data_IF_061001773855
#
_entry.id   IF_061001773855
#
_cell.length_a   1.000
_cell.length_b   1.000
_cell.length_c   1.000
_cell.angle_alpha   90.00
_cell.angle_beta   90.00
_cell.angle_gamma   90.00
#
_symmetry.space_group_name_H-M   'P 1'
#
loop_
_entity.id
_entity.type
_entity.pdbx_description
1 polymer ?
#
# COMPACT_ATOMS: atom_id res chain seq x y z
N UNK A 1 26.12 -34.21 10.60
CA UNK A 1 27.59 -33.09 9.59
C UNK A 1 27.11 -32.13 10.66
N UNK A 2 29.44 -31.58 10.61
CA UNK A 2 29.47 -31.41 11.59
C UNK A 2 28.82 -28.99 10.35
N UNK A 3 27.98 -28.23 11.52
CA UNK A 3 27.76 -26.85 10.68
C UNK A 3 28.90 -26.33 9.89
N UNK A 4 30.27 -26.76 10.21
CA UNK A 4 31.53 -26.65 9.37
C UNK A 4 31.87 -27.14 8.49
N UNK A 5 31.26 -28.25 8.11
CA UNK A 5 31.52 -29.22 7.04
C UNK A 5 30.26 -28.36 6.26
N UNK A 6 29.18 -28.44 6.48
CA UNK A 6 27.75 -28.19 5.72
C UNK A 6 28.11 -26.78 5.43
N UNK A 7 28.47 -26.00 5.64
CA UNK A 7 28.73 -24.57 5.07
C UNK A 7 29.80 -24.93 4.19
N UNK A 8 31.14 -25.68 3.69
CA UNK A 8 31.73 -25.69 2.80
C UNK A 8 31.49 -26.42 1.90
N UNK A 9 30.26 -27.19 2.19
CA UNK A 9 29.33 -28.23 0.90
C UNK A 9 28.96 -27.02 0.41
N UNK A 10 27.58 -25.92 1.47
CA UNK A 10 27.52 -24.99 0.44
C UNK A 10 28.06 -24.32 -0.49
N UNK A 11 28.84 -23.26 0.37
CA UNK A 11 29.86 -22.68 -0.26
C UNK A 11 30.47 -23.58 -2.06
N UNK A 12 30.57 -25.02 -1.99
CA UNK A 12 31.22 -25.56 -3.61
C UNK A 12 29.62 -25.66 -4.52
N UNK A 13 28.19 -25.88 -3.42
CA UNK A 13 27.37 -25.98 -4.66
C UNK A 13 26.97 -24.61 -5.24
N UNK A 14 26.91 -23.78 -4.18
CA UNK A 14 26.57 -22.29 -4.68
C UNK A 14 27.55 -21.64 -5.43
N UNK A 15 28.91 -22.25 -5.71
CA UNK A 15 30.24 -21.81 -6.18
C UNK A 15 29.85 -22.50 -7.67
N UNK A 16 29.53 -23.73 -7.72
CA UNK A 16 28.98 -24.47 -9.41
C UNK A 16 27.86 -23.49 -9.67
N UNK A 17 26.80 -23.08 -8.72
CA UNK A 17 25.44 -22.10 -9.72
C UNK A 17 26.13 -21.19 -10.43
N UNK A 18 27.02 -20.41 -9.34
CA UNK A 18 27.43 -18.73 -10.12
C UNK A 18 28.44 -19.23 -10.81
N UNK A 19 29.31 -20.23 -11.17
CA UNK A 19 30.58 -20.02 -12.32
C UNK A 19 30.06 -21.28 -13.30
N UNK A 20 28.96 -21.73 -13.56
CA UNK A 20 28.29 -22.70 -14.64
C UNK A 20 27.33 -22.19 -14.88
N UNK A 21 26.91 -22.24 -16.36
CA UNK A 21 25.85 -21.31 -17.27
C UNK A 21 24.59 -22.31 -17.45
N UNK A 22 25.12 -23.71 -16.94
CA UNK A 22 24.57 -25.11 -17.07
C UNK A 22 23.68 -25.69 -16.12
N UNK A 23 23.90 -25.29 -14.68
CA UNK A 23 23.58 -25.75 -13.62
C UNK A 23 22.15 -26.72 -13.44
N UNK A 24 22.28 -27.84 -13.15
CA UNK A 24 20.61 -28.05 -13.39
C UNK A 24 20.13 -28.13 -12.14
N UNK A 25 18.48 -27.85 -12.38
CA UNK A 25 17.86 -27.81 -11.42
C UNK A 25 17.95 -28.56 -10.26
N UNK A 26 18.90 -30.05 -10.37
CA UNK A 26 18.94 -30.58 -8.89
C UNK A 26 19.93 -29.68 -8.16
N UNK A 27 20.81 -28.93 -8.51
CA UNK A 27 22.04 -28.52 -7.47
C UNK A 27 21.25 -27.24 -7.42
N UNK A 28 20.36 -26.85 -7.53
CA UNK A 28 19.60 -25.72 -6.81
C UNK A 28 18.73 -26.41 -5.91
N UNK A 29 18.34 -27.56 -5.77
CA UNK A 29 17.07 -28.20 -4.75
C UNK A 29 18.76 -28.51 -3.83
N UNK A 30 19.53 -29.40 -4.21
CA UNK A 30 20.63 -29.37 -2.81
C UNK A 30 21.25 -27.84 -2.13
N UNK A 31 21.69 -26.92 -2.89
CA UNK A 31 21.70 -25.56 -2.04
C UNK A 31 20.72 -25.54 -1.10
N UNK A 32 19.01 -25.37 -1.30
CA UNK A 32 18.03 -25.12 -0.12
C UNK A 32 18.20 -25.93 0.92
N UNK A 33 18.49 -27.35 0.56
CA UNK A 33 18.50 -28.63 1.56
C UNK A 33 19.47 -28.55 2.20
N UNK A 34 20.65 -27.88 1.71
CA UNK A 34 21.85 -27.41 2.93
C UNK A 34 21.42 -26.43 3.80
N UNK A 35 21.08 -25.11 3.07
CA UNK A 35 19.95 -23.88 3.64
C UNK A 35 19.10 -24.01 4.97
N UNK A 36 18.49 -25.15 4.50
CA UNK A 36 17.50 -25.90 5.47
C UNK A 36 18.18 -26.50 6.62
N UNK A 37 18.77 -27.37 6.55
CA UNK A 37 20.06 -28.06 7.12
C UNK A 37 20.50 -27.15 8.62
N UNK A 38 21.36 -26.14 7.89
CA UNK A 38 21.64 -25.30 8.44
C UNK A 38 21.05 -24.07 9.58
N UNK A 39 19.78 -23.35 8.92
CA UNK A 39 18.88 -22.76 9.70
C UNK A 39 18.80 -23.51 10.84
N UNK A 40 18.47 -25.35 10.82
CA UNK A 40 17.79 -25.69 11.48
C UNK A 40 19.26 -25.64 12.93
N UNK A 41 20.74 -25.85 12.64
CA UNK A 41 21.69 -25.79 13.33
C UNK A 41 21.82 -24.49 13.97
N UNK A 42 20.87 -23.45 13.47
CA UNK A 42 20.99 -21.92 14.27
C UNK A 42 19.90 -21.95 14.89
N UNK A 43 18.87 -22.80 15.28
CA UNK A 43 17.55 -22.87 16.18
C UNK A 43 17.94 -24.20 16.89
N UNK A 44 19.11 -25.32 16.26
CA UNK A 44 19.54 -26.05 17.96
C UNK A 44 20.25 -25.75 18.29
N UNK A 45 21.42 -24.45 18.42
CA UNK A 45 22.39 -23.89 19.05
C UNK A 45 21.82 -23.54 20.26
N UNK A 46 21.87 -23.99 21.49
CA UNK A 46 20.92 -23.44 22.96
C UNK A 46 21.78 -22.45 23.16
N UNK A 47 21.15 -21.74 23.28
CA UNK A 47 21.91 -19.94 23.96
C UNK A 47 22.48 -21.35 25.69
N UNK A 48 23.58 -22.16 25.57
CA UNK A 48 24.31 -22.44 26.60
C UNK A 48 25.78 -22.14 26.98
N UNK A 49 25.60 -21.37 27.87
CA UNK A 49 25.33 -21.29 29.09
C UNK A 49 24.85 -19.78 29.94
N UNK A 50 23.27 -20.00 30.06
CA UNK A 50 22.91 -19.24 31.54
C UNK A 50 21.33 -19.83 31.47
N UNK A 51 20.84 -21.14 32.43
CA UNK A 51 19.61 -21.84 32.54
C UNK A 51 19.43 -22.37 31.79
N UNK A 52 19.82 -23.95 31.96
CA UNK A 52 19.31 -24.99 31.58
C UNK A 52 18.75 -25.71 32.99
N UNK A 53 16.82 -25.72 33.07
CA UNK A 53 16.71 -26.04 34.17
C UNK A 53 15.06 -26.40 33.77
N UNK A 54 14.31 -26.94 33.16
CA UNK A 54 13.27 -27.44 32.81
C UNK A 54 11.90 -27.18 32.51
N UNK A 55 11.60 -27.22 31.58
CA UNK A 55 10.03 -27.16 30.90
C UNK A 55 9.16 -28.77 31.52
N UNK A 56 7.83 -28.23 31.80
CA UNK A 56 6.76 -29.00 31.22
C UNK A 56 5.22 -28.35 31.97
N UNK A 57 4.49 -27.87 30.31
CA UNK A 57 3.24 -28.05 30.43
C UNK A 57 2.05 -27.80 31.25
N UNK A 58 1.26 -27.20 31.07
CA UNK A 58 -0.55 -27.43 31.22
C UNK A 58 -1.42 -27.11 32.55
N UNK A 59 -2.29 -26.00 32.15
CA UNK A 59 -3.63 -26.06 33.04
C UNK A 59 -3.55 -25.36 34.02
N UNK A 60 -3.64 -24.51 34.22
CA UNK A 60 -4.71 -23.20 35.64
C UNK A 60 -4.21 -22.21 35.54
N UNK A 61 -4.67 -20.86 35.22
CA UNK A 61 -5.15 -19.51 35.88
C UNK A 61 -3.89 -19.17 36.62
N UNK A 62 -3.34 -18.23 36.49
CA UNK A 62 -2.41 -17.09 37.11
C UNK A 62 -0.73 -17.45 37.05
N UNK A 63 0.12 -16.47 36.33
CA UNK A 63 1.36 -16.77 36.71
C UNK A 63 2.25 -15.83 37.80
N UNK A 64 2.27 -16.70 39.07
CA UNK A 64 3.19 -16.46 39.81
C UNK A 64 4.01 -17.66 40.33
N UNK A 65 5.32 -17.58 40.23
CA UNK A 65 5.89 -18.87 40.97
C UNK A 65 5.42 -19.31 42.41
N UNK A 66 4.37 -20.48 42.41
CA UNK A 66 3.99 -20.93 44.09
C UNK A 66 4.24 -21.04 44.83
N UNK A 67 5.34 -21.57 45.16
CA UNK A 67 6.07 -22.15 46.55
C UNK A 67 6.28 -20.60 46.72
N UNK A 68 6.96 -19.63 46.57
CA UNK A 68 7.51 -17.93 46.99
C UNK A 68 6.10 -17.39 47.75
N UNK A 69 5.11 -18.04 47.04
CA UNK A 69 3.39 -17.24 47.72
C UNK A 69 3.20 -17.95 48.70
N UNK A 70 2.85 -19.07 48.53
CA UNK A 70 2.13 -20.16 49.70
C UNK A 70 3.49 -19.87 50.92
N UNK A 71 4.55 -19.65 50.98
CA UNK A 71 5.50 -19.99 51.91
C UNK A 71 5.38 -17.95 52.89
N UNK A 72 5.12 -17.58 52.13
CA UNK A 72 5.37 -15.65 52.43
C UNK A 72 3.59 -15.64 53.25
N UNK A 73 2.85 -16.03 52.33
CA UNK A 73 1.44 -16.08 53.24
C UNK A 73 1.40 -17.01 54.27
N UNK A 74 1.67 -18.00 54.40
CA UNK A 74 1.97 -18.70 55.69
C UNK A 74 2.28 -17.86 56.78
N UNK A 75 3.87 -17.42 56.37
CA UNK A 75 4.59 -16.64 57.03
C UNK A 75 4.18 -15.21 58.00
N UNK A 76 3.12 -14.68 57.32
CA UNK A 76 2.60 -13.66 57.58
C UNK A 76 1.02 -13.40 58.18
N UNK A 77 0.56 -14.56 58.05
CA UNK A 77 -0.80 -14.94 58.52
C UNK A 77 -2.16 -13.53 58.28
N UNK A 78 -1.98 -13.56 56.83
CA UNK A 78 -3.26 -12.63 56.15
C UNK A 78 -3.66 -13.33 55.16
N UNK A 79 -5.19 -13.00 55.52
CA UNK A 79 -6.34 -13.30 53.91
C UNK A 79 -6.36 -12.69 52.98
N UNK A 80 -6.87 -12.82 51.67
CA UNK A 80 -6.98 -11.90 50.67
C UNK A 80 -8.25 -11.20 51.10
N UNK A 81 -7.92 -10.04 50.48
CA UNK A 81 -9.27 -8.73 50.60
C UNK A 81 -9.62 -8.67 48.88
N UNK A 82 -11.18 -9.06 48.85
CA UNK A 82 -11.61 -8.74 47.63
C UNK A 82 -11.80 -7.59 47.34
N UNK A 83 -11.86 -7.14 46.22
CA UNK A 83 -11.95 -5.70 45.62
C UNK A 83 -11.51 -4.58 45.76
N UNK A 84 -11.42 -4.06 44.62
CA UNK A 84 -11.12 -2.59 44.02
C UNK A 84 -9.45 -1.46 44.78
N UNK A 85 -8.47 -1.14 44.44
CA UNK A 85 -8.58 0.21 44.22
C UNK A 85 -6.92 0.22 43.35
N UNK A 86 -7.15 1.15 42.07
CA UNK A 86 -5.91 2.24 41.67
C UNK A 86 -4.69 1.96 42.35
N UNK A 87 -3.76 1.18 41.78
CA UNK A 87 -2.60 1.93 41.21
C UNK A 87 -1.45 1.42 40.43
N UNK A 88 -1.58 1.36 39.35
CA UNK A 88 -0.46 1.74 38.11
C UNK A 88 -0.47 2.93 37.76
N UNK A 89 0.37 4.04 38.48
CA UNK A 89 0.65 5.17 37.70
C UNK A 89 2.29 5.01 37.21
N UNK A 90 2.63 5.42 36.19
CA UNK A 90 3.43 5.45 35.13
C UNK A 90 4.92 4.72 35.44
N UNK A 91 5.37 4.11 34.39
CA UNK A 91 7.26 3.66 34.47
C UNK A 91 7.02 3.84 32.70
N UNK A 92 9.01 4.48 33.14
CA UNK A 92 9.25 4.86 31.76
C UNK A 92 9.73 3.42 30.77
N UNK A 93 9.57 4.23 29.58
CA UNK A 93 9.94 3.20 28.62
C UNK A 93 11.45 2.46 28.36
N UNK A 94 11.35 1.47 28.36
CA UNK A 94 11.78 0.52 27.43
C UNK A 94 11.85 -0.96 27.03
N UNK A 95 11.87 -1.63 25.83
CA UNK A 95 12.07 -3.15 25.21
C UNK A 95 10.83 -4.12 26.15
N UNK A 96 9.79 -4.39 25.81
CA UNK A 96 8.99 -5.67 26.38
C UNK A 96 8.05 -5.53 25.05
N UNK A 97 8.31 -5.96 23.66
CA UNK A 97 7.43 -5.63 22.77
C UNK A 97 5.75 -6.79 22.77
N UNK A 98 5.98 -6.89 23.91
CA UNK A 98 4.25 -8.08 24.05
C UNK A 98 2.79 -7.31 24.14
N UNK A 99 2.37 -7.61 22.78
CA UNK A 99 0.90 -7.16 23.11
C UNK A 99 0.38 -7.51 24.91
N UNK A 100 -0.61 -6.79 25.00
CA UNK A 100 -1.73 -7.26 26.53
C UNK A 100 -2.86 -7.94 25.33
N UNK A 101 -3.29 -9.31 24.93
CA UNK A 101 -4.48 -9.67 24.48
C UNK A 101 -5.52 -9.31 25.17
N UNK A 102 -5.56 -9.28 26.75
CA UNK A 102 -6.84 -9.25 27.20
C UNK A 102 -6.90 -8.12 27.18
N UNK A 103 -6.31 -6.68 27.74
CA UNK A 103 -6.62 -5.44 27.30
C UNK A 103 -6.85 -4.68 26.10
N UNK A 104 -6.12 -5.52 25.35
CA UNK A 104 -6.87 -5.20 23.30
C UNK A 104 -8.57 -6.10 23.45
N UNK A 105 -8.66 -7.25 23.83
CA UNK A 105 -9.91 -7.81 23.78
C UNK A 105 -11.08 -6.98 24.73
N UNK A 106 -10.69 -6.63 25.79
CA UNK A 106 -11.81 -5.61 26.54
C UNK A 106 -11.77 -4.53 25.48
N UNK A 107 -10.94 -3.53 25.15
CA UNK A 107 -11.28 -2.43 24.41
C UNK A 107 -11.93 -2.41 23.11
N UNK A 108 -11.98 -3.84 22.60
CA UNK A 108 -12.98 -4.27 21.85
C UNK A 108 -14.04 -4.46 22.31
N UNK A 109 -14.37 -4.78 23.51
CA UNK A 109 -15.17 -5.02 23.70
C UNK A 109 -16.38 -3.40 24.59
N UNK A 110 -15.53 -3.08 24.45
CA UNK A 110 -15.90 -1.51 24.77
C UNK A 110 -16.47 -0.79 23.71
N UNK A 111 -15.85 -1.32 22.16
CA UNK A 111 -16.85 -0.80 21.79
C UNK A 111 -17.87 -1.03 21.11
N UNK A 112 -18.88 -2.14 21.52
CA UNK A 112 -20.14 -2.95 21.46
C UNK A 112 -20.98 -2.04 22.86
N UNK A 113 -20.47 -0.88 23.85
CA UNK A 113 -20.80 -0.41 24.67
C UNK A 113 -22.19 0.25 24.48
N UNK A 114 -23.09 0.52 24.74
CA UNK A 114 -24.33 1.34 24.88
C UNK A 114 -23.27 2.61 25.54
N UNK A 115 -22.74 3.06 26.26
CA UNK A 115 -21.99 4.15 26.51
C UNK A 115 -20.93 4.92 25.05
N UNK A 116 -21.91 6.18 24.79
CA UNK A 116 -20.76 6.66 23.90
C UNK A 116 -19.15 7.08 24.32
N UNK A 117 -19.41 7.49 25.31
CA UNK A 117 -18.20 7.99 26.35
C UNK A 117 -16.54 6.78 26.34
N UNK A 118 -17.55 5.59 26.42
CA UNK A 118 -16.37 4.05 26.44
C UNK A 118 -16.35 3.66 25.11
N UNK A 119 -17.21 4.03 24.12
CA UNK A 119 -16.75 3.78 22.41
C UNK A 119 -15.94 4.52 22.46
N UNK A 120 -16.37 5.90 22.67
CA UNK A 120 -14.68 7.08 22.43
C UNK A 120 -13.44 7.24 22.85
N UNK A 121 -13.15 6.24 24.52
CA UNK A 121 -12.57 5.78 24.86
C UNK A 121 -11.70 5.26 24.52
N UNK A 122 -11.94 3.80 24.15
CA UNK A 122 -11.57 2.88 23.58
C UNK A 122 -11.75 3.42 22.35
N UNK A 123 -11.75 3.50 21.36
CA UNK A 123 -11.65 4.38 20.14
C UNK A 123 -10.10 5.13 20.09
N UNK A 124 -9.91 6.02 20.77
CA UNK A 124 -9.08 6.55 21.15
C UNK A 124 -7.86 5.31 21.34
N UNK A 125 -7.91 5.19 22.47
CA UNK A 125 -7.15 4.06 22.92
C UNK A 125 -6.58 3.05 22.02
N UNK A 126 -7.54 2.13 20.97
CA UNK A 126 -6.94 1.89 19.97
C UNK A 126 -5.95 2.57 18.88
N UNK A 127 -6.55 3.74 18.62
CA UNK A 127 -5.75 4.46 17.45
C UNK A 127 -4.26 4.61 18.11
N UNK A 128 -4.08 5.07 19.02
CA UNK A 128 -2.99 5.17 19.76
C UNK A 128 -1.81 3.81 20.06
N UNK A 129 -2.66 3.38 20.68
CA UNK A 129 -1.48 1.61 20.92
C UNK A 129 -1.07 1.21 19.35
N UNK A 130 -2.19 1.39 18.05
CA UNK A 130 -1.98 0.94 16.90
C UNK A 130 -0.69 1.77 15.93
N UNK A 131 -1.38 2.90 17.09
CA UNK A 131 0.00 4.29 16.00
C UNK A 131 1.37 4.00 16.24
N UNK A 132 1.55 3.54 18.13
CA UNK A 132 2.92 3.12 18.57
C UNK A 132 3.45 1.39 18.42
N UNK A 133 3.26 1.03 17.53
CA UNK A 133 2.86 -0.69 18.11
C UNK A 133 2.45 -1.44 16.92
N UNK A 134 3.73 -1.77 15.95
CA UNK A 134 3.27 -2.76 15.20
C UNK A 134 2.94 -4.27 15.65
N UNK A 135 3.20 -4.67 16.76
CA UNK A 135 2.45 -5.95 17.44
C UNK A 135 0.79 -5.43 17.61
N UNK A 136 0.38 -4.44 18.57
CA UNK A 136 -0.65 -3.79 18.24
C UNK A 136 -1.29 -4.04 17.00
N UNK A 137 -0.08 -3.48 16.07
CA UNK A 137 -1.31 -3.82 14.46
C UNK A 137 -1.55 -5.09 14.30
N UNK A 138 -0.34 -5.96 14.32
CA UNK A 138 -0.78 -7.54 13.88
C UNK A 138 -1.80 -8.56 14.51
N UNK A 139 -1.82 -8.08 16.34
CA UNK A 139 -3.27 -8.44 16.76
C UNK A 139 -4.29 -7.95 17.03
N UNK A 140 -4.83 -7.09 16.14
CA UNK A 140 -6.07 -5.99 16.26
C UNK A 140 -6.92 -7.36 15.46
N UNK A 141 -6.32 -7.58 14.20
CA UNK A 141 -7.17 -8.88 13.51
C UNK A 141 -7.21 -10.18 13.54
N UNK A 142 -6.31 -10.48 14.95
CA UNK A 142 -6.41 -11.95 15.42
C UNK A 142 -7.66 -12.37 16.16
N UNK A 143 -8.26 -11.58 16.86
CA UNK A 143 -9.44 -11.86 17.76
C UNK A 143 -10.95 -12.08 16.96
N UNK A 144 -11.24 -13.43 17.22
CA UNK A 144 -12.46 -13.35 16.46
C UNK A 144 -13.03 -12.54 16.32
N UNK A 145 -14.30 -11.80 15.01
CA UNK A 145 -15.42 -10.99 15.55
C UNK A 145 -14.41 -9.17 15.59
N UNK A 146 -13.08 -9.45 15.68
CA UNK A 146 -12.65 -7.54 15.94
C UNK A 146 -12.89 -6.92 15.00
N UNK A 147 -13.09 -7.17 13.56
CA UNK A 147 -13.34 -5.74 12.80
C UNK A 147 -15.05 -5.89 12.74
N UNK A 148 -15.78 -6.85 12.70
CA UNK A 148 -17.00 -6.26 13.55
C UNK A 148 -17.65 -5.34 14.27
N UNK A 149 -16.75 -6.32 16.20
CA UNK A 149 -16.42 -5.27 16.53
C UNK A 149 -16.06 -3.77 16.69
N UNK A 150 -15.05 -3.75 15.98
CA UNK A 150 -14.28 -2.42 16.19
C UNK A 150 -15.39 -1.35 15.47
N UNK A 151 -15.97 -1.76 14.04
CA UNK A 151 -16.59 -0.98 13.10
C UNK A 151 -18.35 -1.05 13.40
N UNK A 152 -18.68 -1.94 14.46
CA UNK A 152 -19.96 -1.17 15.00
C UNK A 152 -20.22 0.08 15.33
N UNK A 153 -19.92 1.23 16.02
CA UNK A 153 -20.27 2.39 16.10
C UNK A 153 -20.43 2.67 14.98
N UNK A 154 -19.63 2.61 13.60
CA UNK A 154 -20.39 3.59 12.51
C UNK A 154 -21.49 2.61 11.71
N UNK A 155 -21.89 1.29 11.96
CA UNK A 155 -22.54 0.99 11.39
C UNK A 155 -23.85 0.75 11.89
N UNK A 156 -23.56 1.36 13.01
CA UNK A 156 -25.16 1.50 14.12
C UNK A 156 -25.99 2.85 14.00
N UNK A 157 -25.03 3.80 13.43
CA UNK A 157 -25.64 5.52 13.46
C UNK A 157 -25.97 5.36 12.51
N UNK A 158 -26.32 4.81 11.53
CA UNK A 158 -27.00 5.18 10.19
C UNK A 158 -28.60 5.31 10.64
N UNK A 159 -29.29 5.50 11.49
CA UNK A 159 -30.46 6.23 12.04
C UNK A 159 -30.06 7.56 12.71
N UNK A 160 -30.59 8.76 11.92
CA UNK A 160 -31.09 9.72 12.49
C UNK A 160 -29.71 10.59 12.76
N UNK A 161 -28.61 10.58 13.51
CA UNK A 161 -27.86 11.43 13.51
C UNK A 161 -25.82 11.45 13.32
N UNK A 162 -25.60 11.66 12.72
CA UNK A 162 -23.93 12.03 11.68
C UNK A 162 -23.33 11.23 12.90
N UNK A 163 -22.32 10.07 12.82
CA UNK A 163 -21.54 9.79 13.86
C UNK A 163 -20.35 11.08 13.90
N UNK A 164 -20.29 10.82 15.47
CA UNK A 164 -19.26 11.82 16.06
C UNK A 164 -18.02 11.97 14.72
N UNK A 165 -17.69 13.23 14.38
CA UNK A 165 -16.60 13.30 13.67
C UNK A 165 -15.06 12.81 14.33
N UNK A 166 -14.95 12.87 15.97
CA UNK A 166 -13.59 12.34 15.79
C UNK A 166 -13.43 10.89 16.46
N UNK A 167 -14.77 9.79 16.70
CA UNK A 167 -14.90 8.95 16.87
C UNK A 167 -14.66 7.84 15.43
N UNK A 168 -15.11 9.03 14.51
CA UNK A 168 -15.11 8.20 13.11
C UNK A 168 -13.52 8.53 12.48
N UNK A 169 -13.26 9.60 12.85
CA UNK A 169 -11.45 9.41 12.57
C UNK A 169 -10.77 8.92 13.66
N UNK A 170 -10.87 8.11 14.73
CA UNK A 170 -10.34 7.36 15.41
C UNK A 170 -10.19 6.11 14.66
N UNK A 171 -11.46 5.73 14.60
CA UNK A 171 -11.84 4.27 13.81
C UNK A 171 -11.36 4.45 12.68
N UNK A 172 -11.36 5.27 11.72
CA UNK A 172 -11.04 4.68 10.61
C UNK A 172 -9.33 5.04 10.71
N UNK A 173 -8.79 5.69 11.50
CA UNK A 173 -7.28 5.64 11.73
C UNK A 173 -6.70 4.81 11.99
N UNK A 174 -7.29 3.93 13.14
CA UNK A 174 -7.24 2.45 13.50
C UNK A 174 -6.79 1.35 12.41
N UNK A 175 -8.16 1.10 11.49
CA UNK A 175 -8.36 0.49 10.52
C UNK A 175 -7.11 0.79 9.98
N UNK A 176 -6.86 2.21 9.12
CA UNK A 176 -5.80 2.20 8.25
C UNK A 176 -4.29 1.84 8.95
N UNK A 177 -3.93 1.84 10.57
CA UNK A 177 -2.97 1.34 10.81
C UNK A 177 -3.17 0.06 10.99
N UNK A 178 -3.89 -0.80 10.63
CA UNK A 178 -4.10 -1.98 11.25
C UNK A 178 -3.48 -2.59 9.82
N UNK A 179 -3.85 -1.83 8.72
CA UNK A 179 -3.95 -1.83 7.11
C UNK A 179 -2.03 -2.34 7.34
N UNK A 180 -1.67 -1.50 7.90
CA UNK A 180 0.30 -0.83 7.37
C UNK A 180 0.79 -2.86 7.48
N UNK A 181 0.33 -3.57 8.52
CA UNK A 181 0.44 -5.11 8.72
C UNK A 181 0.00 -5.52 7.74
N UNK A 182 1.06 -6.57 6.63
CA UNK A 182 1.04 -7.18 5.80
C UNK A 182 -0.12 -8.38 5.96
N UNK A 183 -0.23 -9.45 7.05
CA UNK A 183 -0.81 -10.25 7.35
C UNK A 183 -2.46 -9.97 7.75
N UNK A 184 -2.71 -8.52 7.73
CA UNK A 184 -4.01 -8.15 8.18
C UNK A 184 -4.91 -7.52 6.32
N UNK A 185 -3.94 -7.48 5.97
CA UNK A 185 -4.40 -6.74 4.47
C UNK A 185 -5.58 -7.93 3.76
N UNK A 186 -5.62 -8.64 3.74
CA UNK A 186 -6.33 -9.57 3.37
C UNK A 186 -7.39 -10.18 4.37
N UNK A 187 -7.19 -10.17 5.02
CA UNK A 187 -8.68 -10.43 6.36
C UNK A 187 -9.94 -8.74 6.20
N UNK A 188 -8.83 -7.81 6.23
CA UNK A 188 -9.28 -6.30 5.86
C UNK A 188 -10.09 -6.40 4.88
N UNK A 189 -9.30 -6.60 3.73
CA UNK A 189 -10.35 -6.68 2.37
C UNK A 189 -11.15 -7.56 1.94
N UNK A 190 -11.20 -8.60 2.56
CA UNK A 190 -12.05 -9.73 2.46
C UNK A 190 -13.47 -9.30 3.67
N UNK A 191 -13.27 -9.01 4.46
CA UNK A 191 -14.52 -8.68 5.46
C UNK A 191 -15.47 -7.61 4.48
N UNK A 192 -16.48 -8.08 4.55
CA UNK A 192 -17.72 -7.57 3.50
C UNK A 192 -18.04 -6.00 3.97
N UNK A 193 -17.79 -5.43 5.34
CA UNK A 193 -18.28 -3.81 6.09
C UNK A 193 -16.98 -3.47 5.62
N UNK A 194 -15.69 -3.72 5.40
CA UNK A 194 -14.44 -3.03 5.37
C UNK A 194 -14.43 -1.87 4.50
N UNK A 195 -13.81 -2.53 2.77
CA UNK A 195 -14.07 -1.65 1.70
C UNK A 195 -15.35 -0.58 1.68
N UNK A 196 -16.20 -1.00 1.82
CA UNK A 196 -17.75 -0.37 1.72
C UNK A 196 -18.19 0.76 2.71
N UNK A 197 -17.36 0.70 3.86
CA UNK A 197 -17.38 1.63 4.79
C UNK A 197 -16.12 2.69 4.67
N UNK A 198 -15.06 1.87 4.05
CA UNK A 198 -13.86 3.00 3.46
C UNK A 198 -13.99 3.53 2.58
N UNK A 199 -15.11 3.33 1.30
CA UNK A 199 -15.33 4.00 0.22
C UNK A 199 -16.56 5.51 0.74
N UNK A 200 -17.36 5.13 1.69
CA UNK A 200 -18.21 5.74 1.79
C UNK A 200 -17.41 7.24 2.92
N UNK A 201 -16.28 6.54 3.59
CA UNK A 201 -15.42 7.52 4.51
C UNK A 201 -14.35 8.70 3.19
N UNK A 202 -14.65 8.00 2.22
CA UNK A 202 -13.50 8.79 1.46
C UNK A 202 -14.45 10.12 0.74
N UNK A 203 -15.45 10.17 1.13
CA UNK A 203 -16.59 11.43 0.75
C UNK A 203 -17.19 12.14 2.43
N UNK A 204 -17.05 11.79 2.96
CA UNK A 204 -17.56 11.68 4.48
C UNK A 204 -16.49 12.13 5.21
N UNK A 205 -16.56 12.93 6.63
CA UNK A 205 -16.00 13.00 7.49
C UNK A 205 -14.93 14.62 7.36
N UNK A 206 -13.87 14.41 8.40
CA UNK A 206 -12.82 15.35 8.41
C UNK A 206 -11.90 15.22 7.30
N UNK A 207 -11.18 15.87 6.76
CA UNK A 207 -9.92 15.59 6.02
C UNK A 207 -8.96 14.40 6.39
N UNK A 208 -8.69 14.45 7.43
CA UNK A 208 -8.20 13.45 7.82
C UNK A 208 -8.68 12.12 7.69
N UNK A 209 -10.39 11.83 8.27
CA UNK A 209 -10.91 10.73 7.63
C UNK A 209 -11.03 10.22 6.33
N UNK A 210 -11.06 11.17 5.26
CA UNK A 210 -11.12 11.17 3.95
C UNK A 210 -9.45 10.36 3.54
N UNK A 211 -8.66 11.36 3.86
CA UNK A 211 -7.24 10.65 3.54
C UNK A 211 -6.90 9.40 4.13
N UNK A 212 -7.29 8.89 4.94
CA UNK A 212 -6.78 7.81 5.99
C UNK A 212 -7.46 6.71 5.64
N UNK A 213 -8.48 7.26 5.05
CA UNK A 213 -9.92 6.25 4.17
C UNK A 213 -9.59 5.68 2.70
N UNK A 214 -8.87 6.93 1.77
CA UNK A 214 -7.71 6.41 0.72
C UNK A 214 -6.74 6.04 0.93
N UNK A 215 -5.50 5.92 1.48
CA UNK A 215 -4.94 5.58 2.09
C UNK A 215 -4.70 4.48 2.86
N UNK A 216 -5.69 3.98 3.45
CA UNK A 216 -6.20 2.40 3.70
C UNK A 216 -6.21 2.31 2.65
N UNK A 217 -7.34 2.40 1.12
CA UNK A 217 -7.54 1.55 0.21
C UNK A 217 -6.14 1.33 -0.47
N UNK A 218 -5.46 1.95 -0.47
CA UNK A 218 -4.09 2.27 -1.21
C UNK A 218 -3.04 0.94 -0.50
N UNK A 219 -2.90 1.12 0.88
CA UNK A 219 -2.49 0.09 1.74
C UNK A 219 -3.15 -1.64 1.52
N UNK A 220 -4.43 -1.56 1.36
CA UNK A 220 -4.73 -2.71 1.08
C UNK A 220 -4.79 -3.39 -0.53
N UNK A 221 -4.70 -2.54 -1.15
CA UNK A 221 -4.41 -2.98 -2.77
C UNK A 221 -2.43 -3.14 -3.10
N UNK A 222 -2.39 -3.36 -1.69
CA UNK A 222 -0.61 -3.99 -1.87
C UNK A 222 -0.48 -5.54 -2.38
N UNK A 223 -1.44 -5.95 -1.80
CA UNK A 223 -2.06 -7.54 -2.77
C UNK A 223 -2.37 -7.37 -3.62
N UNK A 224 -2.61 -8.53 -4.63
CA UNK A 224 -2.83 -8.01 -5.54
C UNK A 224 -4.31 -8.62 -6.20
N UNK A 225 -4.66 -9.74 -5.14
CA UNK A 225 -6.08 -9.97 -4.73
C UNK A 225 -7.42 -9.26 -4.42
N UNK A 226 -6.47 -7.83 -3.52
CA UNK A 226 -6.94 -6.83 -3.12
C UNK A 226 -7.18 -6.08 -3.91
N UNK A 227 -6.74 -5.59 -5.01
CA UNK A 227 -7.14 -4.91 -6.17
C UNK A 227 -7.97 -5.17 -7.01
N UNK A 228 -8.54 -6.27 -6.98
CA UNK A 228 -9.72 -6.82 -7.84
C UNK A 228 -11.07 -6.79 -7.11
N UNK A 229 -11.00 -7.00 -5.74
CA UNK A 229 -11.71 -6.67 -4.75
C UNK A 229 -12.27 -4.93 -5.00
N UNK A 230 -11.49 -4.33 -4.41
CA UNK A 230 -11.67 -2.92 -4.29
C UNK A 230 -11.49 -2.32 -5.63
N UNK A 231 -11.44 -2.45 -6.49
CA UNK A 231 -11.37 -2.38 -8.13
C UNK A 231 -13.09 -2.62 -8.40
N UNK A 232 -13.87 -3.73 -7.76
CA UNK A 232 -14.87 -4.45 -8.31
C UNK A 232 -16.14 -3.86 -7.23
N UNK A 233 -15.33 -2.96 -5.86
CA UNK A 233 -16.74 -2.70 -5.20
C UNK A 233 -17.09 -1.15 -5.05
N UNK A 234 -16.80 -0.57 -6.35
CA UNK A 234 -17.63 0.64 -6.61
C UNK A 234 -16.89 2.15 -5.82
N UNK A 235 -15.27 1.49 -5.77
CA UNK A 235 -13.87 2.54 -5.08
C UNK A 235 -13.91 3.57 -5.80
N UNK A 236 -14.03 3.42 -7.94
CA UNK A 236 -13.76 3.70 -8.84
C UNK A 236 -13.78 5.62 -8.76
N UNK A 237 -15.05 5.72 -8.44
CA UNK A 237 -15.77 6.97 -8.77
C UNK A 237 -15.40 7.84 -7.44
N UNK A 238 -15.62 7.69 -6.11
CA UNK A 238 -15.18 8.26 -5.06
C UNK A 238 -13.93 8.69 -5.06
N UNK A 239 -13.10 7.81 -5.61
CA UNK A 239 -11.61 8.07 -5.72
C UNK A 239 -11.04 9.13 -6.40
N UNK A 240 -11.46 9.08 -7.75
CA UNK A 240 -11.29 9.96 -8.50
C UNK A 240 -12.42 11.32 -7.96
N UNK A 241 -13.18 11.42 -7.50
CA UNK A 241 -13.98 12.68 -7.09
C UNK A 241 -13.33 13.16 -5.72
N UNK A 242 -12.42 12.59 -4.95
CA UNK A 242 -11.50 12.93 -3.79
C UNK A 242 -9.91 13.48 -4.85
N UNK A 243 -9.96 12.74 -5.90
CA UNK A 243 -8.60 13.30 -6.95
C UNK A 243 -9.06 14.95 -7.30
N UNK A 244 -10.28 14.84 -7.58
CA UNK A 244 -10.73 16.20 -8.17
C UNK A 244 -10.85 17.53 -7.35
N UNK A 245 -11.47 17.11 -6.05
CA UNK A 245 -11.79 18.52 -5.02
C UNK A 245 -10.98 18.20 -3.34
N UNK A 246 -10.49 16.70 -2.98
CA UNK A 246 -10.13 16.59 -2.14
C UNK A 246 -8.97 17.80 -1.13
N UNK A 247 -8.47 17.84 -0.01
CA UNK A 247 -7.53 18.19 0.35
C UNK A 247 -5.94 17.91 -0.20
N UNK A 248 -4.86 18.92 -0.65
CA UNK A 248 -3.84 18.10 -1.02
C UNK A 248 -3.24 16.83 -0.43
N UNK A 249 -3.44 16.71 0.67
CA UNK A 249 -3.06 15.50 1.38
C UNK A 249 -3.72 14.10 0.77
N UNK A 250 -4.97 14.35 0.94
CA UNK A 250 -6.02 13.42 0.63
C UNK A 250 -6.03 12.86 -1.01
N UNK A 251 -5.75 14.43 -1.97
CA UNK A 251 -5.48 14.32 -3.14
C UNK A 251 -3.81 13.08 -3.48
N UNK A 252 -3.23 13.56 -2.98
CA UNK A 252 -2.09 12.34 -2.93
C UNK A 252 -2.18 11.12 -2.47
N UNK A 253 -3.34 11.12 -1.64
CA UNK A 253 -3.17 9.82 -0.79
C UNK A 253 -4.48 8.90 -1.95
N UNK A 254 -5.10 9.63 -2.89
CA UNK A 254 -6.01 9.02 -4.15
C UNK A 254 -5.70 8.62 -5.04
N UNK A 255 -4.37 9.47 -5.73
CA UNK A 255 -3.58 9.18 -6.56
C UNK A 255 -2.70 8.10 -6.57
N UNK A 256 -2.52 7.84 -5.25
CA UNK A 256 -1.54 6.68 -4.96
C UNK A 256 -2.34 5.62 -4.98
N UNK A 257 -3.27 5.64 -4.36
CA UNK A 257 -4.53 4.19 -4.67
C UNK A 257 -4.27 4.04 -6.05
N UNK A 258 -4.95 5.19 -6.72
CA UNK A 258 -5.38 5.15 -8.23
C UNK A 258 -4.51 4.26 -8.98
N UNK A 259 -2.98 4.59 -8.94
CA UNK A 259 -1.61 4.41 -9.51
C UNK A 259 -1.63 2.86 -8.86
N UNK A 260 -2.04 2.50 -7.41
CA UNK A 260 -1.99 0.96 -7.32
C UNK A 260 -2.66 -0.35 -7.79
N UNK A 261 -4.05 0.43 -7.73
CA UNK A 261 -5.32 0.01 -8.38
C UNK A 261 -5.38 -0.30 -10.14
N UNK A 262 -4.66 0.92 -10.79
CA UNK A 262 -4.52 0.60 -12.49
C UNK A 262 -3.16 -0.24 -12.84
N UNK A 263 -2.23 -0.84 -11.46
CA UNK A 263 -1.09 -2.12 -12.08
C UNK A 263 -2.68 -3.33 -12.18
N UNK A 264 -3.44 -3.28 -12.10
CA UNK A 264 -4.45 -3.93 -12.78
C UNK A 264 -5.09 -3.80 -13.76
N UNK A 265 -4.97 -4.33 -15.00
CA UNK A 265 -5.38 -3.69 -16.66
C UNK A 265 -7.34 -3.54 -16.39
N UNK A 266 -7.87 -4.71 -15.66
CA UNK A 266 -9.08 -4.21 -15.68
C UNK A 266 -9.36 -3.63 -14.88
N UNK A 267 -8.95 -2.76 -14.25
CA UNK A 267 -9.45 -1.57 -13.20
C UNK A 267 -9.08 -0.50 -14.04
N UNK A 268 -7.86 -0.24 -15.14
CA UNK A 268 -7.98 0.71 -16.28
C UNK A 268 -9.36 1.07 -17.19
N UNK A 269 -9.80 0.11 -17.33
CA UNK A 269 -11.45 0.51 -18.20
C UNK A 269 -12.55 0.66 -17.50
N UNK A 270 -12.58 0.61 -15.85
CA UNK A 270 -13.59 1.11 -14.95
C UNK A 270 -13.05 2.69 -14.70
N UNK A 271 -11.84 3.22 -14.37
CA UNK A 271 -11.28 4.77 -14.43
C UNK A 271 -11.48 4.76 -15.25
N UNK A 272 -11.64 4.59 -16.87
CA UNK A 272 -11.82 5.63 -17.55
C UNK A 272 -12.74 5.66 -18.17
N UNK A 273 -13.45 4.96 -18.25
CA UNK A 273 -15.50 4.99 -17.89
C UNK A 273 -16.53 5.70 -17.07
N UNK A 274 -15.58 6.38 -15.77
CA UNK A 274 -15.87 6.91 -14.68
C UNK A 274 -15.34 8.36 -15.07
N UNK A 275 -14.40 8.72 -16.18
CA UNK A 275 -14.20 10.09 -16.17
C UNK A 275 -12.64 10.62 -15.70
N UNK A 276 -12.17 9.19 -15.07
CA UNK A 276 -10.44 9.73 -14.58
C UNK A 276 -9.70 10.29 -15.84
N UNK A 277 -9.45 10.02 -16.99
CA UNK A 277 -8.87 11.20 -17.93
C UNK A 277 -8.71 12.32 -17.86
N UNK A 278 -10.14 13.00 -17.90
CA UNK A 278 -10.06 14.54 -17.91
C UNK A 278 -10.19 15.14 -16.53
N UNK A 279 -10.46 14.13 -15.33
CA UNK A 279 -10.04 14.99 -14.13
C UNK A 279 -8.32 14.63 -14.03
N UNK A 280 -7.76 13.77 -14.41
CA UNK A 280 -6.34 13.41 -13.78
C UNK A 280 -5.66 14.85 -15.06
N UNK A 281 -5.98 14.98 -16.14
CA UNK A 281 -5.64 15.91 -17.16
C UNK A 281 -5.62 17.20 -16.91
N UNK A 282 -6.56 17.43 -15.82
CA UNK A 282 -7.27 19.14 -15.27
C UNK A 282 -6.13 19.09 -14.33
N UNK A 283 -5.87 18.33 -13.22
CA UNK A 283 -5.04 18.12 -12.31
C UNK A 283 -3.36 18.28 -12.75
N UNK A 284 -3.04 17.80 -13.70
CA UNK A 284 -1.59 18.43 -14.41
C UNK A 284 -1.69 19.18 -14.89
N UNK A 285 -3.05 20.12 -15.96
CA UNK A 285 -2.61 21.25 -16.26
C UNK A 285 -2.46 22.22 -15.41
N UNK A 286 -3.01 21.92 -13.71
CA UNK A 286 -3.06 22.88 -12.91
C UNK A 286 -1.61 22.66 -11.88
N UNK A 287 -0.91 21.84 -12.06
CA UNK A 287 0.28 21.97 -11.89
C UNK A 287 0.82 20.71 -10.65
N UNK A 288 -0.47 20.02 -10.53
CA UNK A 288 -0.76 19.05 -9.45
C UNK A 288 -0.36 17.74 -9.19
N UNK A 289 1.02 17.50 -8.92
CA UNK A 289 1.19 15.57 -8.66
C UNK A 289 1.46 15.21 -10.31
N UNK A 290 2.11 16.14 -10.75
CA UNK A 290 2.20 16.17 -12.06
C UNK A 290 2.81 14.58 -12.84
N UNK A 291 3.98 14.31 -11.74
CA UNK A 291 4.85 13.41 -11.98
C UNK A 291 4.38 11.53 -11.78
N UNK A 292 3.30 11.84 -10.97
CA UNK A 292 2.73 10.73 -10.42
C UNK A 292 1.09 10.61 -11.45
N UNK A 293 0.67 11.39 -11.40
CA UNK A 293 -0.65 11.35 -12.56
C UNK A 293 -0.37 11.35 -14.04
N UNK A 294 1.12 11.67 -14.23
CA UNK A 294 1.39 11.28 -15.88
C UNK A 294 2.04 9.82 -15.59
N UNK A 295 2.21 9.15 -14.78
CA UNK A 295 1.93 7.78 -15.06
C UNK A 295 0.55 6.90 -14.96
N UNK A 296 0.11 7.45 -14.25
CA UNK A 296 -1.81 6.95 -14.13
C UNK A 296 -1.85 7.43 -15.28
N UNK A 297 -2.16 8.46 -15.93
CA UNK A 297 -2.31 8.52 -17.37
C UNK A 297 -1.26 7.74 -18.68
N UNK A 298 -0.25 7.43 -18.38
CA UNK A 298 0.45 6.91 -19.19
C UNK A 298 -0.13 5.02 -19.15
N UNK A 299 -0.56 4.75 -18.16
CA UNK A 299 -1.30 3.41 -17.64
C UNK A 299 -2.77 3.58 -18.46
N UNK A 300 -3.39 4.57 -18.35
CA UNK A 300 -4.39 4.57 -19.11
C UNK A 300 -5.13 4.92 -20.18
N UNK A 301 -3.62 5.33 -21.49
CA UNK A 301 -3.66 5.60 -22.48
C UNK A 301 -3.55 4.16 -23.08
N UNK A 302 -3.56 3.14 -22.79
CA UNK A 302 -3.31 1.94 -22.95
C UNK A 302 -4.90 1.27 -23.65
N UNK A 303 -6.09 1.81 -23.01
CA UNK A 303 -7.56 1.58 -23.35
C UNK A 303 -7.75 2.41 -24.60
N UNK A 304 -8.59 2.34 -25.41
CA UNK A 304 -9.17 2.64 -26.59
C UNK A 304 -9.84 3.79 -26.44
N UNK A 305 -11.04 4.31 -25.56
CA UNK A 305 -11.59 4.60 -25.09
C UNK A 305 -10.51 6.43 -24.34
N UNK A 306 -9.56 5.61 -23.63
CA UNK A 306 -8.65 6.92 -23.25
C UNK A 306 -7.91 7.51 -24.56
N UNK A 307 -7.60 6.52 -25.26
CA UNK A 307 -7.31 7.09 -26.73
C UNK A 307 -7.91 8.27 -27.16
N UNK A 308 -8.90 7.81 -27.34
CA UNK A 308 -9.96 8.66 -28.13
C UNK A 308 -10.32 9.81 -27.64
N UNK A 309 -9.92 10.07 -26.36
CA UNK A 309 -10.01 11.11 -25.03
C UNK A 309 -9.00 11.99 -25.38
N UNK A 310 -7.99 11.24 -25.11
CA UNK A 310 -6.56 11.87 -25.21
C UNK A 310 -6.20 12.66 -26.94
N UNK A 311 -7.20 12.16 -27.57
CA UNK A 311 -6.32 12.54 -28.81
C UNK A 311 -6.69 13.79 -29.29
N UNK A 312 -6.77 14.60 -28.81
CA UNK A 312 -6.90 16.18 -29.24
C UNK A 312 -5.70 17.09 -29.06
N UNK A 313 -5.97 17.62 -29.97
CA UNK A 313 -4.68 18.70 -30.37
C UNK A 313 -3.81 19.32 -28.74
N UNK A 314 -4.98 19.93 -28.10
CA UNK A 314 -4.69 20.62 -26.76
C UNK A 314 -3.75 20.00 -25.96
N UNK A 315 -3.89 18.41 -25.86
CA UNK A 315 -3.76 17.62 -25.01
C UNK A 315 -2.12 17.15 -25.65
N UNK A 316 -2.43 16.67 -26.51
CA UNK A 316 -0.65 17.04 -27.52
C UNK A 316 0.42 17.53 -26.98
N UNK A 317 -0.61 19.00 -27.36
CA UNK A 317 0.81 20.32 -26.79
C UNK A 317 1.05 20.85 -25.49
N UNK A 318 -0.10 20.23 -24.74
CA UNK A 318 0.85 20.40 -23.11
C UNK A 318 1.73 19.38 -23.07
N UNK A 319 1.42 17.93 -23.56
CA UNK A 319 2.52 16.85 -23.20
C UNK A 319 3.80 17.36 -24.06
N UNK A 320 3.36 17.79 -25.12
CA UNK A 320 5.11 18.27 -25.49
C UNK A 320 5.31 19.58 -24.82
N UNK A 321 4.59 20.47 -24.74
CA UNK A 321 5.38 21.61 -23.42
C UNK A 321 5.86 21.01 -22.37
N UNK A 322 5.45 19.81 -21.61
CA UNK A 322 5.98 19.28 -20.45
C UNK A 322 7.39 18.47 -20.84
N UNK A 323 7.81 17.99 -22.00
CA UNK A 323 8.51 17.00 -22.54
C UNK A 323 9.52 18.10 -22.31
N UNK A 324 9.69 19.67 -22.98
CA UNK A 324 10.83 20.07 -23.24
C UNK A 324 10.72 21.34 -22.33
N UNK A 325 10.21 20.96 -21.04
CA UNK A 325 10.45 22.13 -19.70
C UNK A 325 10.25 21.71 -18.78
N UNK A 326 9.92 20.11 -18.67
CA UNK A 326 10.31 19.36 -17.31
C UNK A 326 11.37 19.61 -16.99
N UNK A 327 12.02 19.50 -15.73
CA UNK A 327 13.03 18.71 -15.24
C UNK A 327 12.75 17.55 -15.19
N UNK A 328 11.74 16.66 -14.87
CA UNK A 328 11.62 15.48 -14.38
C UNK A 328 11.60 14.25 -15.53
N UNK A 329 12.93 13.47 -15.57
CA UNK A 329 12.66 12.17 -16.82
C UNK A 329 11.51 11.20 -16.65
N UNK A 330 10.96 11.10 -15.34
CA UNK A 330 9.81 10.41 -15.38
C UNK A 330 8.58 11.09 -16.48
N UNK A 331 8.27 12.34 -15.91
CA UNK A 331 7.32 13.01 -16.65
C UNK A 331 7.87 12.61 -17.99
N UNK A 332 8.75 13.57 -18.56
CA UNK A 332 9.07 12.71 -19.98
C UNK A 332 8.98 11.98 -20.61
N UNK A 333 9.26 10.64 -19.57
CA UNK A 333 8.53 9.39 -20.05
C UNK A 333 7.53 9.00 -20.13
N UNK A 334 7.00 9.44 -19.54
CA UNK A 334 5.52 9.25 -19.36
C UNK A 334 4.81 9.80 -20.60
N UNK A 335 5.22 11.45 -20.68
CA UNK A 335 4.36 12.21 -21.57
C UNK A 335 5.10 11.57 -23.11
N UNK A 336 5.75 10.86 -23.38
CA UNK A 336 6.05 10.32 -24.79
C UNK A 336 5.97 9.19 -24.73
N UNK A 337 5.65 8.19 -23.30
CA UNK A 337 4.44 7.14 -23.95
C UNK A 337 2.77 7.20 -24.18
N UNK A 338 2.36 7.92 -23.41
CA UNK A 338 1.08 8.67 -23.66
C UNK A 338 1.00 9.19 -25.25
N UNK A 339 2.23 10.08 -25.50
CA UNK A 339 2.09 10.34 -27.38
C UNK A 339 2.27 9.04 -28.67
N UNK A 340 3.07 8.42 -27.63
CA UNK A 340 3.29 7.16 -28.68
C UNK A 340 2.13 6.16 -28.77
N UNK A 341 1.08 5.96 -27.69
CA UNK A 341 0.15 4.92 -27.56
C UNK A 341 -1.15 5.95 -28.61
N UNK A 342 -1.30 7.38 -28.69
CA UNK A 342 -2.33 8.31 -29.13
C UNK A 342 -2.11 8.71 -30.37
N UNK A 343 -0.97 8.80 -31.04
CA UNK A 343 -0.67 9.07 -32.22
C UNK A 343 -0.60 7.62 -33.53
N UNK A 344 -0.28 6.47 -32.49
CA UNK A 344 0.24 5.43 -33.20
C UNK A 344 -0.04 5.25 -34.61
N UNK A 345 -1.43 5.29 -34.93
CA UNK A 345 -2.78 5.13 -35.91
C UNK A 345 -3.23 6.57 -36.50
N UNK A 346 -3.18 7.29 -36.37
CA UNK A 346 -3.77 8.77 -35.90
C UNK A 346 -2.87 9.62 -37.15
N UNK A 347 -3.28 9.82 -38.22
CA UNK A 347 -2.21 10.75 -39.03
C UNK A 347 -2.42 12.18 -39.10
N UNK A 348 -3.46 12.89 -38.08
CA UNK A 348 -4.15 14.15 -38.48
C UNK A 348 -3.10 14.62 -36.89
N UNK A 349 -2.79 13.46 -35.39
CA UNK A 349 -1.62 13.83 -34.46
C UNK A 349 -0.70 13.63 -34.92
N UNK A 350 -0.24 12.76 -35.64
CA UNK A 350 1.13 13.18 -36.28
C UNK A 350 1.69 13.79 -36.99
N UNK A 351 0.42 14.38 -37.87
CA UNK A 351 0.90 16.52 -38.20
C UNK A 351 1.27 17.06 -37.42
N UNK A 352 0.39 17.26 -36.25
CA UNK A 352 0.71 17.83 -34.87
C UNK A 352 2.13 17.82 -34.48
N UNK A 353 2.66 16.69 -33.88
CA UNK A 353 3.21 16.31 -33.66
C UNK A 353 4.97 16.28 -35.02
N UNK A 354 4.87 16.38 -35.96
CA UNK A 354 5.50 17.13 -37.17
C UNK A 354 6.11 18.37 -36.75
N UNK A 355 4.53 19.40 -36.46
CA UNK A 355 4.91 20.24 -36.80
C UNK A 355 5.52 21.23 -35.63
N UNK A 356 5.45 20.51 -34.65
CA UNK A 356 6.21 20.64 -33.36
C UNK A 356 7.53 20.05 -33.80
N UNK A 357 8.28 19.23 -33.84
CA UNK A 357 9.07 18.61 -34.20
C UNK A 357 10.21 19.63 -35.46
N UNK A 358 9.22 20.05 -36.39
CA UNK A 358 10.28 21.15 -37.42
C UNK A 358 10.74 22.33 -36.29
N UNK A 359 9.83 22.89 -35.56
CA UNK A 359 10.08 24.01 -35.13
C UNK A 359 10.98 24.02 -33.91
N UNK A 360 10.93 22.77 -33.05
CA UNK A 360 11.61 22.97 -31.18
C UNK A 360 12.37 21.72 -31.10
N UNK A 361 12.29 20.64 -32.03
CA UNK A 361 13.38 19.89 -32.07
C UNK A 361 13.07 18.60 -30.69
N UNK A 362 11.60 18.99 -30.31
CA UNK A 362 11.53 18.53 -28.93
C UNK A 362 11.45 16.68 -29.10
N UNK A 363 11.09 15.82 -29.67
CA UNK A 363 10.97 14.69 -29.85
C UNK A 363 12.87 14.03 -30.58
N UNK A 364 13.36 15.08 -30.80
CA UNK A 364 15.10 14.31 -31.29
C UNK A 364 15.85 15.13 -29.99
N UNK A 365 15.25 15.90 -29.56
CA UNK A 365 16.18 16.39 -28.18
C UNK A 365 15.82 14.86 -26.86
N UNK A 366 15.06 14.68 -26.96
CA UNK A 366 14.76 13.52 -26.34
C UNK A 366 15.29 12.33 -26.50
N UNK A 367 15.21 12.38 -27.72
CA UNK A 367 15.76 11.01 -28.41
C UNK A 367 17.37 10.63 -28.12
N UNK A 368 18.36 12.30 -27.82
CA UNK A 368 19.39 12.16 -27.82
C UNK A 368 19.68 11.77 -26.06
N UNK A 369 18.42 12.86 -25.14
CA UNK A 369 19.42 13.34 -23.83
C UNK A 369 18.35 12.13 -22.76
N UNK A 370 17.03 11.57 -23.66
CA UNK A 370 16.36 10.85 -22.78
C UNK A 370 16.21 10.01 -21.68
N UNK A 371 15.79 8.89 -20.99
CA UNK A 371 16.07 7.59 -20.37
C UNK A 371 16.03 6.19 -21.90
N UNK A 372 16.38 5.73 -21.59
CA UNK A 372 15.96 4.53 -22.69
C UNK A 372 14.75 4.18 -23.17
N UNK A 373 13.77 4.37 -22.08
CA UNK A 373 12.22 4.25 -22.98
C UNK A 373 12.06 5.43 -23.76
N UNK A 374 12.25 6.41 -22.94
CA UNK A 374 12.10 7.74 -23.52
C UNK A 374 12.35 7.53 -24.99
N UNK A 375 13.91 7.62 -25.05
CA UNK A 375 14.79 7.20 -26.44
C UNK A 375 14.26 6.63 -27.58
N UNK A 376 13.61 5.66 -27.18
CA UNK A 376 12.93 4.21 -27.97
C UNK A 376 11.67 4.75 -28.62
N UNK A 377 10.66 5.83 -27.68
CA UNK A 377 9.73 5.82 -28.18
C UNK A 377 9.77 7.05 -28.38
N UNK A 378 10.58 8.09 -28.64
CA UNK A 378 10.85 9.08 -29.29
C UNK A 378 11.14 8.66 -30.59
N UNK A 379 12.34 8.15 -31.05
CA UNK A 379 12.54 7.64 -32.30
C UNK A 379 11.62 7.12 -32.93
N UNK A 380 10.54 6.39 -31.97
CA UNK A 380 9.60 5.75 -33.32
C UNK A 380 8.46 6.18 -33.61
N UNK A 381 8.38 7.36 -33.06
CA UNK A 381 7.38 8.86 -33.36
C UNK A 381 7.98 9.01 -34.37
N UNK A 382 9.07 9.66 -34.85
CA UNK A 382 9.91 9.95 -35.22
C UNK A 382 10.11 9.28 -36.90
N UNK A 383 10.38 8.05 -36.50
CA UNK A 383 10.32 7.16 -37.33
C UNK A 383 8.88 7.11 -38.40
N UNK A 384 7.90 7.06 -38.01
CA UNK A 384 6.44 6.93 -37.84
C UNK A 384 5.66 8.33 -38.89
N UNK A 385 6.45 9.77 -38.32
CA UNK A 385 6.45 10.68 -38.66
C UNK A 385 6.92 10.53 -40.15
N UNK A 386 8.00 10.18 -40.61
CA UNK A 386 8.86 10.06 -42.04
C UNK A 386 8.04 8.96 -43.05
N UNK A 387 7.65 7.70 -42.41
CA UNK A 387 7.22 7.16 -43.31
C UNK A 387 5.65 7.59 -43.40
N UNK A 388 5.07 8.14 -42.72
CA UNK A 388 3.91 8.62 -43.43
C UNK A 388 3.79 10.28 -43.90
N UNK A 389 5.05 11.00 -43.85
CA UNK A 389 5.72 12.02 -44.42
C UNK A 389 6.63 11.49 -45.48
N UNK A 390 6.92 11.52 -46.52
CA UNK A 390 7.77 11.36 -47.05
C UNK A 390 8.85 12.39 -47.61
N UNK A 391 8.10 13.22 -48.05
CA UNK A 391 8.04 14.45 -49.06
C UNK A 391 8.66 15.80 -48.19
N UNK A 392 9.13 15.58 -47.11
CA UNK A 392 10.04 16.62 -46.73
C UNK A 392 11.80 16.14 -46.13
N UNK A 393 12.19 15.47 -46.58
CA UNK A 393 13.17 15.19 -45.39
C UNK A 393 13.74 15.97 -44.74
N UNK A 394 13.76 16.16 -43.53
CA UNK A 394 14.47 17.03 -42.44
C UNK A 394 16.28 16.42 -42.30
N UNK A 395 16.73 17.64 -42.80
CA UNK A 395 18.40 16.94 -43.02
C UNK A 395 18.86 15.87 -41.86
N UNK A 396 19.01 14.95 -41.77
CA UNK A 396 20.10 14.31 -40.65
C UNK A 396 19.91 14.29 -39.39
N UNK A 397 19.13 13.38 -38.85
CA UNK A 397 19.61 12.86 -37.49
C UNK A 397 19.19 11.30 -37.38
N UNK A 398 20.36 10.62 -37.90
CA UNK A 398 20.53 9.81 -37.89
C UNK A 398 22.30 9.54 -37.32
#
# INVERSE_FOLDING_TARGET
MAETELKKELQTVVKKIVEDDDYGFETTIEAIKILSSLADFKIKKPLLGEFMGDIVALASTQTYSRPHMKKWLKECNITWPQSQKELYQGVDGKAGTEVDPIYLNSLLGLMTSSSDSDRKRAAKELRRLTKNSKSYRAAICEFKDAIPRLLSPLSETKTESDPDPDLCEDLITTVFNASLHANNKKQLAENPAVIPLLIEYTMLGTIETRRNAAATLGSLSALDSNKFIIGDSGAVAPLIELLRGGHPSAIRDAASTIYTLCKVRANNAKFVEQGAVEVVLEKINDGILVDELLVILAMLSTNRTAIDELGDCKTLQSLLRIIRHSSSECSKENCVAILYNVCSKDLTLLMVIRGEEIKKQTLAKLADTGTTRARRKAISIILKIHKAFPALSIGKYF
#
